data_IF_740281159811
#
_entry.id   IF_740281159811
#
_cell.length_a   1.000
_cell.length_b   1.000
_cell.length_c   1.000
_cell.angle_alpha   90.00
_cell.angle_beta   90.00
_cell.angle_gamma   90.00
#
_symmetry.space_group_name_H-M   'P 1'
#
loop_
_entity.id
_entity.type
_entity.pdbx_description
1 polymer ?
#
# COMPACT_ATOMS: atom_id res chain seq x y z
N UNK A 1 -24.77 36.17 -18.67
CA UNK A 1 -24.07 36.46 -17.70
C UNK A 1 -23.39 35.58 -17.21
N UNK A 2 -21.65 35.55 -17.29
CA UNK A 2 -21.00 34.50 -16.87
C UNK A 2 -20.65 33.87 -15.19
N UNK A 3 -21.19 33.01 -14.94
CA UNK A 3 -21.29 32.39 -13.78
C UNK A 3 -19.97 32.37 -12.97
N UNK A 4 -19.52 33.25 -12.02
CA UNK A 4 -18.37 33.53 -11.11
C UNK A 4 -18.63 32.16 -10.31
N UNK A 5 -16.94 31.57 -11.03
CA UNK A 5 -16.43 29.89 -10.70
C UNK A 5 -16.18 29.81 -9.41
N UNK A 6 -16.13 29.92 -7.95
CA UNK A 6 -15.99 29.57 -6.87
C UNK A 6 -14.86 28.57 -6.65
N UNK A 7 -13.85 28.55 -6.44
CA UNK A 7 -12.60 27.23 -5.49
C UNK A 7 -12.41 26.81 -4.48
N UNK A 8 -12.86 25.52 -3.67
CA UNK A 8 -12.55 25.70 -2.31
C UNK A 8 -11.13 24.35 -2.71
N UNK A 9 -10.41 24.93 -1.52
CA UNK A 9 -9.63 23.85 -1.06
C UNK A 9 -9.29 23.51 0.32
N UNK A 10 -9.34 22.50 0.54
CA UNK A 10 -9.00 22.04 2.19
C UNK A 10 -7.84 21.73 2.63
N UNK A 11 -6.97 22.86 2.87
CA UNK A 11 -5.23 22.99 3.26
C UNK A 11 -4.52 22.01 3.67
N UNK A 12 -5.15 20.94 4.15
CA UNK A 12 -4.70 19.79 5.11
C UNK A 12 -5.07 18.00 4.57
N UNK A 13 -5.93 18.22 3.64
CA UNK A 13 -6.43 17.08 3.13
C UNK A 13 -5.53 15.89 2.70
N UNK A 14 -4.72 16.19 2.08
CA UNK A 14 -2.93 15.25 2.04
C UNK A 14 -2.55 14.59 3.06
N UNK A 15 -1.83 15.71 3.86
CA UNK A 15 -1.83 14.85 5.31
C UNK A 15 -2.86 13.46 6.14
N UNK A 16 -4.01 15.03 6.15
CA UNK A 16 -5.29 14.12 7.01
C UNK A 16 -5.65 12.58 6.13
N UNK A 17 -5.23 12.50 4.75
CA UNK A 17 -5.28 11.36 4.38
C UNK A 17 -4.42 10.27 4.32
N UNK A 18 -2.82 10.71 4.33
CA UNK A 18 -1.91 9.72 4.77
C UNK A 18 -1.67 9.20 6.26
N UNK A 19 -2.65 10.50 7.08
CA UNK A 19 -2.77 9.68 8.38
C UNK A 19 -3.96 8.94 8.55
N UNK A 20 -4.97 8.96 7.68
CA UNK A 20 -5.77 8.10 7.52
C UNK A 20 -5.43 6.67 7.30
N UNK A 21 -4.39 6.60 5.66
CA UNK A 21 -3.67 5.54 5.25
C UNK A 21 -2.78 4.73 6.27
N UNK A 22 -2.01 5.30 7.24
CA UNK A 22 -1.06 4.61 8.43
C UNK A 22 -2.09 4.41 9.67
N UNK A 23 -3.05 4.53 9.71
CA UNK A 23 -4.27 4.60 11.05
C UNK A 23 -4.71 3.10 10.57
N UNK A 24 -5.44 3.23 9.39
CA UNK A 24 -6.27 1.53 8.89
C UNK A 24 -5.37 0.71 8.99
N UNK A 25 -4.16 0.54 8.21
CA UNK A 25 -3.20 -0.34 8.46
C UNK A 25 -2.45 -0.79 9.76
N UNK A 26 -2.30 -0.03 10.73
CA UNK A 26 -2.07 -0.09 12.23
C UNK A 26 -2.92 -0.68 12.71
N UNK A 27 -4.35 -0.93 12.64
CA UNK A 27 -5.63 -1.41 13.07
C UNK A 27 -6.32 -2.27 12.15
N UNK A 28 -5.88 -2.97 11.17
CA UNK A 28 -6.14 -3.63 10.30
C UNK A 28 -7.50 -3.76 9.67
N UNK A 29 -7.75 -2.24 10.05
CA UNK A 29 -9.50 -1.41 9.29
C UNK A 29 -9.55 -1.52 7.99
N UNK A 30 -10.41 -2.42 7.41
CA UNK A 30 -10.68 -2.63 5.57
C UNK A 30 -10.19 -2.84 4.93
N UNK A 31 -9.22 -3.86 5.85
CA UNK A 31 -8.82 -5.14 4.84
C UNK A 31 -9.11 -5.63 3.85
N UNK A 32 -9.15 -6.18 3.10
CA UNK A 32 -9.64 -6.67 1.74
C UNK A 32 -8.70 -7.89 1.12
N UNK A 33 -7.30 -8.31 1.17
CA UNK A 33 -6.70 -8.54 0.31
C UNK A 33 -5.51 -9.62 1.72
N UNK A 34 -4.89 -10.64 1.83
CA UNK A 34 -4.07 -10.86 2.83
C UNK A 34 -2.68 -11.03 1.99
N UNK A 35 -1.83 -10.58 1.92
CA UNK A 35 -0.44 -10.64 1.64
C UNK A 35 0.38 -12.63 2.49
N UNK A 36 0.98 -13.29 2.26
CA UNK A 36 1.49 -14.28 2.53
C UNK A 36 2.63 -14.34 2.25
N UNK A 37 4.44 -13.91 2.98
CA UNK A 37 5.44 -13.43 2.79
C UNK A 37 6.13 -13.97 3.80
N UNK A 38 7.44 -15.01 3.47
CA UNK A 38 7.67 -15.62 4.55
C UNK A 38 7.41 -16.18 6.16
N UNK A 39 6.47 -17.17 5.50
CA UNK A 39 5.66 -17.66 6.98
C UNK A 39 4.64 -16.97 7.45
N UNK A 40 5.16 -15.89 6.91
CA UNK A 40 4.02 -14.34 7.87
C UNK A 40 2.98 -14.08 6.83
N UNK A 41 1.72 -13.20 7.76
CA UNK A 41 0.37 -13.21 6.84
C UNK A 41 0.04 -11.35 7.21
N UNK A 42 -0.22 -11.03 5.93
CA UNK A 42 -0.44 -9.49 6.38
C UNK A 42 -1.90 -9.51 5.76
N UNK A 43 -2.92 -8.61 6.70
CA UNK A 43 -4.52 -8.38 6.13
C UNK A 43 -4.37 -6.89 6.14
N UNK A 44 -4.42 -6.47 4.14
CA UNK A 44 -3.89 -5.32 3.49
C UNK A 44 -5.56 -4.83 2.59
N UNK A 45 -4.83 -3.63 2.25
CA UNK A 45 -6.18 -2.92 0.74
C UNK A 45 -5.43 -2.97 -0.47
N UNK A 46 -6.24 -3.61 -1.08
CA UNK A 46 -5.89 -4.03 -2.34
C UNK A 46 -5.87 -2.52 -2.96
N UNK A 47 -6.52 -1.52 -2.72
CA UNK A 47 -7.18 -0.18 -3.26
C UNK A 47 -5.49 0.40 -3.00
N UNK A 48 -4.73 0.61 -2.06
CA UNK A 48 -3.29 0.71 -2.08
C UNK A 48 -2.05 -0.29 -2.34
N UNK A 49 -2.05 -1.36 -2.51
CA UNK A 49 -1.64 -2.18 -2.92
C UNK A 49 -1.60 -1.90 -4.66
N UNK A 50 -2.65 -2.08 -5.00
CA UNK A 50 -2.90 -1.71 -6.81
C UNK A 50 -2.18 -0.43 -7.24
N UNK A 51 -2.65 0.86 -6.53
CA UNK A 51 -1.87 2.18 -6.51
C UNK A 51 -0.52 2.27 -6.55
N UNK A 52 0.21 1.46 -5.81
CA UNK A 52 1.92 1.11 -6.01
C UNK A 52 2.28 0.61 -6.97
N UNK A 53 1.28 -0.53 -7.27
CA UNK A 53 2.13 -1.75 -8.23
C UNK A 53 1.37 -2.58 -9.34
N UNK A 54 1.37 -1.97 -10.54
CA UNK A 54 0.89 -2.56 -11.55
C UNK A 54 1.00 -4.32 -11.16
N UNK A 55 1.57 -5.13 -10.68
CA UNK A 55 1.40 -6.23 -10.53
C UNK A 55 0.18 -6.87 -9.89
N UNK A 56 0.16 -5.77 -8.59
CA UNK A 56 -1.35 -6.47 -7.46
C UNK A 56 -2.22 -5.79 -8.64
N UNK A 57 -2.41 -4.58 -9.42
CA UNK A 57 -3.57 -3.73 -9.99
C UNK A 57 -3.91 -5.29 -11.15
N UNK A 58 -2.73 -5.52 -11.81
CA UNK A 58 -3.16 -6.58 -12.58
C UNK A 58 -4.18 -7.70 -12.03
N UNK A 59 -3.58 -7.71 -10.83
CA UNK A 59 -3.97 -9.42 -10.14
C UNK A 59 -5.24 -8.97 -9.80
N UNK A 60 -5.67 -8.48 -9.27
CA UNK A 60 -6.96 -7.93 -8.45
C UNK A 60 -7.99 -7.19 -9.70
N UNK A 61 -7.89 -7.19 -10.96
CA UNK A 61 -8.56 -6.76 -11.93
C UNK A 61 -9.10 -8.21 -12.87
N UNK A 62 -7.85 -9.23 -12.94
CA UNK A 62 -8.19 -10.51 -12.90
C UNK A 62 -9.04 -11.49 -12.24
N UNK A 63 -9.19 -10.95 -10.64
CA UNK A 63 -9.00 -12.38 -9.95
C UNK A 63 -10.47 -11.39 -8.99
N UNK A 64 -11.31 -12.24 -9.72
CA UNK A 64 -12.90 -11.75 -8.41
C UNK A 64 -13.04 -12.67 -7.88
N UNK A 65 -12.62 -12.02 -6.56
CA UNK A 65 -12.42 -12.44 -5.37
C UNK A 65 -12.58 -11.43 -4.40
N UNK A 66 -13.40 -11.93 -3.05
CA UNK A 66 -13.65 -10.77 -1.86
C UNK A 66 -12.71 -10.44 -1.33
N UNK A 67 -11.60 -11.20 -0.84
CA UNK A 67 -10.71 -11.00 -0.11
C UNK A 67 -10.05 -12.32 -0.05
N UNK A 68 -8.73 -11.99 -1.72
CA UNK A 68 -7.24 -12.91 -2.01
C UNK A 68 -6.20 -13.68 -0.72
N UNK A 69 -5.71 -14.20 -0.90
CA UNK A 69 -4.59 -14.60 -0.27
C UNK A 69 -3.57 -14.51 -1.07
N UNK A 70 -2.60 -13.79 -1.49
CA UNK A 70 -1.61 -13.67 -2.82
C UNK A 70 -0.16 -14.16 -1.91
N UNK A 71 0.20 -15.31 -2.53
CA UNK A 71 1.66 -15.74 -1.44
C UNK A 71 2.74 -15.06 -2.52
N UNK A 72 3.97 -14.35 -1.95
CA UNK A 72 5.04 -13.72 -2.07
C UNK A 72 6.16 -14.73 -2.04
N UNK A 73 6.34 -15.15 -3.20
CA UNK A 73 8.09 -15.67 -3.46
C UNK A 73 9.09 -15.11 -3.75
N UNK A 74 10.12 -15.27 -2.73
CA UNK A 74 11.42 -14.72 -2.84
C UNK A 74 11.71 -13.46 -2.44
N UNK A 75 10.50 -12.81 -1.56
CA UNK A 75 10.57 -11.75 -0.59
C UNK A 75 10.77 -12.00 0.54
N UNK A 76 11.78 -11.50 1.34
CA UNK A 76 11.81 -11.31 3.15
C UNK A 76 11.11 -10.52 3.56
N UNK A 77 10.41 -10.85 4.88
CA UNK A 77 9.90 -10.30 5.76
C UNK A 77 9.66 -9.04 5.64
N UNK A 78 11.25 -8.47 5.82
CA UNK A 78 12.02 -7.34 6.47
C UNK A 78 11.49 -6.22 5.10
N UNK A 79 12.08 -6.99 3.73
CA UNK A 79 11.92 -5.97 2.21
C UNK A 79 10.28 -5.56 2.00
N UNK A 80 9.14 -6.19 2.71
CA UNK A 80 7.85 -6.47 2.45
C UNK A 80 7.36 -5.21 3.28
N UNK A 81 7.73 -5.68 4.78
CA UNK A 81 7.55 -4.28 5.69
C UNK A 81 8.30 -3.29 4.90
N UNK A 82 9.20 -3.40 4.82
CA UNK A 82 9.66 -1.86 4.48
C UNK A 82 9.06 -0.95 2.68
N UNK A 83 8.66 -1.87 1.89
CA UNK A 83 7.43 -1.65 0.98
C UNK A 83 6.72 -1.15 1.40
N UNK A 84 5.71 -2.14 2.58
CA UNK A 84 4.34 -1.77 2.79
C UNK A 84 4.56 -0.26 3.51
N UNK A 85 5.74 -0.30 4.41
CA UNK A 85 5.84 1.14 4.90
C UNK A 85 5.61 2.66 3.88
N UNK A 86 6.93 2.52 3.32
CA UNK A 86 6.76 3.27 1.67
C UNK A 86 5.47 3.01 1.10
N UNK A 87 4.75 2.62 0.86
CA UNK A 87 3.44 2.54 -0.10
C UNK A 87 2.54 3.04 1.04
N UNK A 88 1.99 2.98 2.27
CA UNK A 88 1.10 3.52 3.20
C UNK A 88 1.60 4.91 3.89
N UNK A 89 2.97 5.46 3.93
CA UNK A 89 3.29 6.61 4.61
C UNK A 89 4.27 7.24 3.36
N UNK A 90 4.34 6.76 2.21
CA UNK A 90 5.58 7.91 1.09
C UNK A 90 6.64 7.74 1.01
N UNK A 91 7.31 6.85 2.49
CA UNK A 91 8.79 7.20 2.48
C UNK A 91 8.74 5.82 3.75
N UNK A 92 10.47 5.40 3.56
CA UNK A 92 10.88 4.90 5.01
C UNK A 92 12.22 4.65 4.84
N UNK A 93 12.30 4.34 5.80
CA UNK A 93 14.49 4.68 6.15
C UNK A 93 14.81 2.94 5.92
N UNK A 94 15.40 2.50 5.50
CA UNK A 94 16.55 1.32 5.62
C UNK A 94 18.08 1.49 5.79
N UNK A 95 18.38 0.52 5.87
CA UNK A 95 20.06 0.32 6.36
C UNK A 95 20.50 0.27 4.34
N UNK A 96 21.64 0.81 4.39
CA UNK A 96 22.26 0.89 3.69
C UNK A 96 22.57 -1.02 2.76
N UNK A 97 22.78 -1.81 3.45
CA UNK A 97 22.79 -2.59 3.16
C UNK A 97 21.60 -3.63 3.06
N UNK A 98 20.84 -3.04 3.11
CA UNK A 98 18.98 -3.90 3.20
C UNK A 98 18.48 -2.97 1.35
N UNK A 99 19.06 -2.17 1.09
CA UNK A 99 18.26 -0.99 0.21
C UNK A 99 18.41 -2.18 -1.25
N UNK A 100 19.43 -2.82 -1.56
CA UNK A 100 19.77 -3.81 -2.51
C UNK A 100 18.30 -4.86 -3.03
N UNK A 101 17.97 -5.04 -1.39
CA UNK A 101 17.22 -6.51 -1.76
C UNK A 101 15.71 -5.20 -1.29
N UNK A 102 15.42 -4.51 -0.59
CA UNK A 102 14.17 -3.48 -1.01
C UNK A 102 13.91 -3.49 -2.66
N UNK A 103 15.21 -3.13 -3.45
CA UNK A 103 14.95 -2.44 -4.88
C UNK A 103 14.50 -3.78 -5.48
N UNK A 104 15.48 -4.58 -5.53
CA UNK A 104 14.34 -6.02 -6.16
C UNK A 104 13.12 -6.81 -5.36
N UNK A 105 12.59 -6.16 -4.87
CA UNK A 105 11.27 -6.42 -4.22
C UNK A 105 10.21 -5.44 -4.71
N UNK A 106 10.59 -4.47 -5.30
CA UNK A 106 9.94 -3.56 -6.13
C UNK A 106 9.50 -3.55 -7.21
#
# INVERSE_FOLDING_TARGET
>A
MATDLLSLKWNNHRSTFFHVLSRIRSKDSYCDVTLACDGKFYSLHKFVLATCSEYFEEIFERTQCKHPVIVLKDITFDDLEALLSYMYVGEVNVVQEKLAGLIKAA
#
